data_IF_912159557159
#
_entry.id   IF_912159557159
#
_cell.length_a   1.000
_cell.length_b   1.000
_cell.length_c   1.000
_cell.angle_alpha   90.00
_cell.angle_beta   90.00
_cell.angle_gamma   90.00
#
_symmetry.space_group_name_H-M   'P 1'
#
loop_
_entity.id
_entity.type
_entity.pdbx_description
1 polymer ?
#
# COMPACT_ATOMS: atom_id res chain seq x y z
N UNK A 1 23.25 60.43 45.56
CA UNK A 1 22.85 59.32 46.04
C UNK A 1 21.86 58.35 45.44
N UNK A 2 22.64 57.51 44.66
CA UNK A 2 22.30 56.14 43.78
C UNK A 2 21.23 55.20 44.76
N UNK A 3 20.25 54.96 44.11
CA UNK A 3 19.44 54.09 43.91
C UNK A 3 18.41 53.51 43.12
N UNK A 4 19.15 52.75 42.16
CA UNK A 4 18.13 52.13 40.85
C UNK A 4 17.92 50.59 41.51
N UNK A 5 16.30 50.11 41.56
CA UNK A 5 15.72 48.46 41.62
C UNK A 5 15.47 48.16 40.91
N UNK A 6 16.14 47.30 39.13
CA UNK A 6 15.15 46.68 38.57
C UNK A 6 14.16 45.81 39.86
N UNK A 7 13.31 45.46 39.21
CA UNK A 7 13.34 44.18 39.55
C UNK A 7 12.13 43.43 38.35
N UNK A 8 13.03 42.73 37.21
CA UNK A 8 12.78 41.75 36.40
C UNK A 8 11.57 41.06 36.83
N UNK A 9 10.80 40.60 35.90
CA UNK A 9 9.44 39.40 35.80
C UNK A 9 9.84 39.14 34.40
N UNK A 10 10.91 38.07 33.97
CA UNK A 10 10.58 36.99 32.79
C UNK A 10 9.83 36.29 33.39
N UNK A 11 8.15 36.45 32.24
CA UNK A 11 7.17 35.43 32.16
C UNK A 11 7.55 35.41 30.98
N UNK A 12 7.75 33.56 30.72
CA UNK A 12 8.21 32.40 29.46
C UNK A 12 7.52 33.42 28.40
N UNK A 13 8.09 34.25 27.42
CA UNK A 13 7.88 33.91 26.28
C UNK A 13 7.40 33.36 25.34
N UNK A 14 6.06 33.20 25.26
CA UNK A 14 5.46 32.57 24.20
C UNK A 14 5.84 33.41 23.06
N UNK A 15 6.84 32.65 22.44
CA UNK A 15 7.53 33.28 20.68
C UNK A 15 6.07 33.27 19.75
N UNK A 16 5.20 34.21 20.06
CA UNK A 16 4.04 34.74 19.08
C UNK A 16 5.29 34.51 17.84
N UNK A 17 5.10 33.70 16.96
CA UNK A 17 5.44 33.65 15.52
C UNK A 17 5.02 34.81 14.75
N UNK A 18 5.13 35.95 14.16
CA UNK A 18 4.59 37.00 13.51
C UNK A 18 4.78 36.50 12.22
N UNK A 19 3.49 35.44 12.07
CA UNK A 19 3.44 34.73 10.36
C UNK A 19 2.84 36.41 9.30
N UNK A 20 3.03 37.72 9.69
CA UNK A 20 2.27 38.85 8.89
C UNK A 20 3.82 38.75 8.41
N UNK A 21 4.57 39.47 9.11
CA UNK A 21 5.84 39.57 8.68
C UNK A 21 6.68 38.07 7.43
N UNK A 22 6.41 37.26 7.82
CA UNK A 22 6.27 35.64 6.72
C UNK A 22 5.71 35.70 5.75
N UNK A 23 4.79 36.26 5.49
CA UNK A 23 3.47 36.37 4.63
C UNK A 23 4.30 37.70 3.44
N UNK A 24 4.52 38.58 4.26
CA UNK A 24 5.17 39.70 3.64
C UNK A 24 6.50 39.52 2.94
N UNK A 25 7.28 38.73 3.19
CA UNK A 25 8.55 37.95 3.02
C UNK A 25 8.08 37.25 1.59
N UNK A 26 7.00 36.41 1.58
CA UNK A 26 6.62 35.58 0.30
C UNK A 26 6.22 36.77 -0.75
N UNK A 27 5.24 37.04 -0.11
CA UNK A 27 4.41 37.96 -1.27
C UNK A 27 6.07 38.87 -2.30
N UNK A 28 6.71 39.61 -1.15
CA UNK A 28 7.55 39.94 -2.15
C UNK A 28 8.78 38.56 -3.32
N UNK A 29 9.15 37.82 -2.22
CA UNK A 29 10.07 36.55 -3.22
C UNK A 29 9.20 36.72 -4.65
N UNK A 30 8.10 36.14 -4.53
CA UNK A 30 7.24 35.64 -5.74
C UNK A 30 7.10 36.75 -6.80
N UNK A 31 7.49 38.29 -6.09
CA UNK A 31 7.78 39.18 -7.10
C UNK A 31 8.75 38.80 -7.63
N UNK A 32 10.00 38.85 -7.06
CA UNK A 32 11.11 38.82 -7.70
C UNK A 32 11.77 37.33 -7.95
N UNK A 33 11.66 36.32 -8.28
CA UNK A 33 12.01 35.18 -8.70
C UNK A 33 11.87 35.25 -10.01
N UNK A 34 12.22 36.29 -11.51
CA UNK A 34 12.01 35.77 -12.60
C UNK A 34 13.51 35.47 -13.11
N UNK A 35 14.47 35.23 -12.73
CA UNK A 35 15.32 34.52 -13.11
C UNK A 35 16.62 34.01 -12.12
N UNK A 36 16.08 32.78 -11.96
CA UNK A 36 17.23 32.04 -11.58
C UNK A 36 18.38 31.74 -12.37
N UNK A 37 19.62 32.11 -12.57
CA UNK A 37 20.60 31.80 -13.31
C UNK A 37 20.92 30.36 -13.29
N UNK A 38 20.17 29.53 -13.86
CA UNK A 38 20.59 28.40 -14.25
C UNK A 38 21.97 27.96 -14.49
N UNK A 39 23.03 28.43 -14.25
CA UNK A 39 24.62 27.83 -14.11
C UNK A 39 24.62 26.43 -13.88
N UNK A 40 24.58 25.25 -14.17
CA UNK A 40 25.50 23.93 -14.78
C UNK A 40 24.68 23.13 -15.33
N UNK A 41 25.00 22.69 -16.65
CA UNK A 41 24.57 22.07 -17.47
C UNK A 41 25.14 20.22 -17.31
N UNK A 42 25.07 19.74 -15.64
CA UNK A 42 25.79 18.49 -15.80
C UNK A 42 24.57 17.88 -14.51
N UNK A 43 23.41 18.12 -13.98
CA UNK A 43 22.82 17.61 -13.04
C UNK A 43 22.04 16.28 -13.50
N UNK A 44 21.30 15.82 -12.78
CA UNK A 44 20.00 15.14 -13.04
C UNK A 44 19.41 15.62 -13.39
N UNK A 45 18.21 15.36 -13.94
CA UNK A 45 16.72 15.64 -13.55
C UNK A 45 15.99 15.86 -12.62
N UNK A 46 16.24 14.82 -11.69
CA UNK A 46 15.50 14.99 -9.91
C UNK A 46 16.22 15.27 -9.57
N UNK A 47 17.87 16.02 -9.28
CA UNK A 47 18.77 16.79 -8.47
C UNK A 47 18.52 18.26 -8.81
N UNK A 48 18.45 18.27 -10.24
CA UNK A 48 17.75 19.61 -10.58
C UNK A 48 16.30 19.90 -10.24
N UNK A 49 15.46 19.40 -10.33
CA UNK A 49 14.08 19.63 -9.47
C UNK A 49 14.43 19.46 -8.04
N UNK A 50 15.57 18.81 -7.15
CA UNK A 50 15.98 18.90 -5.99
C UNK A 50 15.93 19.99 -5.58
N UNK A 51 16.95 20.48 -6.11
CA UNK A 51 17.80 22.00 -6.16
C UNK A 51 17.14 23.20 -6.52
N UNK A 52 15.79 23.36 -7.53
CA UNK A 52 14.87 24.30 -7.65
C UNK A 52 13.86 24.57 -6.34
N UNK A 53 13.57 23.27 -5.87
CA UNK A 53 12.60 23.43 -4.77
C UNK A 53 13.77 23.84 -3.53
N UNK A 54 14.59 23.11 -2.92
CA UNK A 54 15.29 24.23 -2.60
C UNK A 54 15.73 25.25 -2.34
N UNK A 55 16.17 26.08 -3.65
CA UNK A 55 16.45 27.38 -4.18
C UNK A 55 14.89 28.31 -3.57
N UNK A 56 13.43 27.71 -4.25
CA UNK A 56 12.60 28.30 -3.83
C UNK A 56 12.39 28.21 -2.52
N UNK A 57 12.69 27.88 -1.66
CA UNK A 57 12.50 28.20 0.34
C UNK A 57 13.61 28.38 0.10
N UNK A 58 14.63 29.17 -0.04
CA UNK A 58 15.57 30.05 0.18
C UNK A 58 17.12 29.16 0.75
N UNK A 59 16.79 28.02 0.74
CA UNK A 59 18.18 26.87 1.12
C UNK A 59 19.18 26.75 0.22
N UNK A 60 18.74 27.37 -1.45
CA UNK A 60 19.50 27.27 -1.95
C UNK A 60 21.00 28.08 -1.79
N UNK A 61 21.09 29.04 -1.66
CA UNK A 61 22.58 29.80 -1.57
C UNK A 61 23.81 29.74 -0.64
N UNK A 62 24.54 28.75 -1.18
CA UNK A 62 26.43 28.45 -0.29
C UNK A 62 26.32 26.97 -0.60
N UNK A 63 27.31 26.46 -0.85
CA UNK A 63 27.88 25.54 -1.15
C UNK A 63 28.43 25.06 0.50
N UNK A 64 27.35 24.88 1.47
CA UNK A 64 27.76 24.27 2.96
C UNK A 64 27.47 22.39 2.96
N UNK A 65 28.84 21.54 3.35
CA UNK A 65 28.61 20.21 3.65
C UNK A 65 27.14 20.08 4.35
N UNK A 66 25.94 20.99 5.05
CA UNK A 66 24.96 20.28 5.15
C UNK A 66 23.66 19.91 4.07
N UNK A 67 24.37 21.17 2.46
CA UNK A 67 23.44 21.07 1.40
C UNK A 67 23.11 19.76 0.56
N UNK A 68 24.66 18.84 0.72
CA UNK A 68 24.75 17.63 0.22
C UNK A 68 23.89 16.29 1.17
N UNK A 69 23.81 16.57 2.04
CA UNK A 69 23.45 15.65 3.19
C UNK A 69 22.14 15.75 3.14
N UNK A 70 21.06 17.17 3.11
CA UNK A 70 19.71 17.57 2.44
C UNK A 70 19.49 16.72 1.22
N UNK A 71 20.00 17.36 0.12
CA UNK A 71 19.95 16.81 -0.95
C UNK A 71 19.91 15.12 -0.88
N UNK A 72 20.69 14.72 -0.66
CA UNK A 72 20.88 13.03 -0.56
C UNK A 72 19.73 12.34 0.47
N UNK A 73 19.42 12.86 1.11
CA UNK A 73 18.54 12.66 2.01
C UNK A 73 16.90 13.11 1.35
N UNK A 74 16.42 14.11 0.53
CA UNK A 74 15.69 14.16 -0.25
C UNK A 74 15.33 13.05 -1.90
N UNK A 75 16.99 12.92 -2.15
CA UNK A 75 16.87 12.27 -3.30
C UNK A 75 16.09 10.34 -2.68
N UNK A 76 17.11 10.16 -1.87
CA UNK A 76 16.29 8.87 -1.05
C UNK A 76 14.88 8.59 -0.61
N UNK A 77 14.45 10.08 -0.21
CA UNK A 77 13.05 9.87 0.07
C UNK A 77 12.28 9.80 -1.29
N UNK A 78 12.25 10.77 -2.70
CA UNK A 78 11.55 10.57 -3.55
C UNK A 78 12.14 9.18 -4.56
N UNK A 79 13.10 8.64 -4.49
CA UNK A 79 13.44 6.94 -4.76
C UNK A 79 12.83 6.02 -3.91
N UNK A 80 12.88 6.52 -2.50
CA UNK A 80 12.01 5.32 -1.80
C UNK A 80 10.35 5.06 -2.09
N UNK A 81 10.31 6.65 -2.63
CA UNK A 81 8.57 7.02 -2.72
C UNK A 81 8.29 6.45 -4.63
N UNK A 82 8.84 6.36 -5.06
CA UNK A 82 9.38 6.31 -6.78
C UNK A 82 8.98 4.47 -6.68
N UNK A 83 10.34 3.77 -5.67
CA UNK A 83 10.21 2.46 -5.65
C UNK A 83 8.99 2.37 -4.90
N UNK A 84 8.16 2.80 -4.08
CA UNK A 84 7.17 2.56 -3.34
C UNK A 84 5.85 3.16 -4.04
N UNK A 85 6.31 3.47 -5.37
CA UNK A 85 5.18 3.70 -6.05
C UNK A 85 5.17 2.86 -7.76
N UNK A 86 6.57 2.10 -8.01
CA UNK A 86 6.79 1.33 -8.96
C UNK A 86 6.05 0.31 -8.48
N UNK A 87 6.49 -0.14 -7.34
CA UNK A 87 6.02 -1.64 -6.18
C UNK A 87 4.72 -1.21 -5.96
N UNK A 88 3.79 0.21 -5.89
CA UNK A 88 2.58 0.13 -5.94
C UNK A 88 2.08 -0.69 -6.49
N UNK A 89 1.20 -1.59 -6.52
CA UNK A 89 -0.02 -1.94 -6.78
C UNK A 89 -0.32 -1.69 -7.99
N UNK A 90 -0.04 -1.92 -9.27
CA UNK A 90 -0.92 -2.30 -10.69
C UNK A 90 -1.86 -2.76 -10.35
N UNK A 91 -3.00 -1.69 -10.44
CA UNK A 91 -4.65 -2.39 -9.75
C UNK A 91 -4.64 -3.48 -10.80
N UNK A 92 -4.57 -2.65 -12.59
CA UNK A 92 -5.08 -3.53 -13.88
C UNK A 92 -4.61 -4.89 -13.52
N UNK A 93 -3.03 -5.29 -13.82
CA UNK A 93 -2.67 -6.13 -14.03
C UNK A 93 -3.03 -7.17 -12.97
N UNK A 94 -3.21 -7.23 -11.66
CA UNK A 94 -3.32 -7.52 -10.54
C UNK A 94 -4.66 -8.33 -10.50
N UNK A 95 -6.03 -7.29 -10.99
CA UNK A 95 -7.26 -7.63 -11.06
C UNK A 95 -7.65 -8.83 -12.42
N UNK A 96 -6.57 -8.52 -13.18
CA UNK A 96 -7.34 -9.77 -14.39
C UNK A 96 -6.67 -10.88 -13.90
N UNK A 97 -5.76 -11.02 -13.26
CA UNK A 97 -5.12 -12.09 -12.63
C UNK A 97 -6.13 -13.17 -11.96
N UNK A 98 -6.89 -11.77 -11.00
CA UNK A 98 -7.44 -12.54 -9.99
C UNK A 98 -9.11 -13.01 -11.25
N UNK A 99 -9.55 -12.22 -11.78
CA UNK A 99 -10.59 -12.28 -12.48
C UNK A 99 -10.76 -13.40 -13.20
N UNK A 100 -9.07 -13.88 -13.49
CA UNK A 100 -9.43 -15.48 -14.75
C UNK A 100 -9.14 -16.62 -13.45
N UNK A 101 -8.27 -16.48 -12.13
CA UNK A 101 -8.50 -17.61 -11.20
C UNK A 101 -9.98 -17.26 -10.82
N UNK A 102 -10.52 -16.33 -11.10
CA UNK A 102 -12.11 -16.83 -10.17
C UNK A 102 -13.08 -16.95 -11.44
N UNK A 103 -12.64 -16.84 -12.51
CA UNK A 103 -13.47 -17.40 -13.83
C UNK A 103 -12.44 -19.48 -13.65
N UNK A 104 -11.68 -19.88 -13.58
CA UNK A 104 -11.36 -20.48 -13.68
C UNK A 104 -11.65 -21.39 -12.21
N UNK A 105 -12.12 -21.15 -10.95
CA UNK A 105 -12.80 -21.44 -10.29
C UNK A 105 -14.31 -21.70 -10.34
N UNK A 106 -14.83 -21.10 -10.96
CA UNK A 106 -16.19 -20.95 -12.30
C UNK A 106 -16.32 -22.15 -12.56
N UNK A 107 -15.14 -22.23 -13.47
CA UNK A 107 -15.36 -22.97 -14.16
C UNK A 107 -15.42 -24.84 -13.69
N UNK A 108 -14.61 -24.72 -12.61
CA UNK A 108 -14.54 -26.33 -12.13
C UNK A 108 -15.46 -26.25 -11.63
N UNK A 109 -15.90 -25.74 -11.01
CA UNK A 109 -17.29 -25.78 -9.94
C UNK A 109 -18.46 -26.27 -10.94
N UNK A 110 -18.70 -25.89 -12.49
CA UNK A 110 -20.09 -26.61 -13.09
C UNK A 110 -19.23 -27.73 -13.67
N UNK A 111 -18.16 -27.70 -13.99
CA UNK A 111 -17.52 -29.21 -14.46
C UNK A 111 -17.73 -30.67 -13.79
N UNK A 112 -17.71 -29.90 -12.44
CA UNK A 112 -17.72 -30.49 -11.22
C UNK A 112 -19.01 -31.23 -10.66
N UNK A 113 -19.69 -30.27 -10.79
CA UNK A 113 -20.94 -30.42 -10.25
C UNK A 113 -21.84 -31.66 -10.35
N UNK A 114 -21.58 -32.86 -11.58
CA UNK A 114 -21.94 -33.53 -12.14
C UNK A 114 -21.68 -35.19 -11.33
N UNK A 115 -20.10 -34.33 -10.58
CA UNK A 115 -19.08 -35.26 -10.25
C UNK A 115 -18.95 -35.54 -8.74
N UNK A 116 -20.40 -34.40 -7.93
CA UNK A 116 -20.12 -34.52 -6.46
C UNK A 116 -19.90 -32.83 -6.10
N UNK A 117 -19.98 -32.42 -7.18
CA UNK A 117 -19.31 -30.90 -6.49
C UNK A 117 -17.98 -30.75 -6.37
N UNK A 118 -17.62 -29.70 -6.57
CA UNK A 118 -16.09 -29.27 -6.41
C UNK A 118 -15.69 -29.08 -5.06
N UNK A 119 -16.40 -29.62 -3.81
CA UNK A 119 -15.51 -29.39 -2.66
C UNK A 119 -15.02 -31.16 -2.86
N UNK A 120 -16.42 -31.75 -3.09
CA UNK A 120 -15.92 -33.46 -3.13
C UNK A 120 -14.75 -33.35 -4.14
N UNK A 121 -15.00 -33.24 -5.27
CA UNK A 121 -13.93 -33.12 -6.17
C UNK A 121 -12.61 -32.69 -5.92
N UNK A 122 -12.23 -31.74 -5.29
CA UNK A 122 -11.21 -31.52 -4.62
C UNK A 122 -10.67 -32.22 -3.68
N UNK A 123 -11.35 -32.20 -2.62
CA UNK A 123 -11.11 -33.39 -1.52
C UNK A 123 -10.54 -34.54 -1.72
N UNK A 124 -11.16 -35.41 -3.02
CA UNK A 124 -11.01 -36.64 -3.36
C UNK A 124 -10.45 -37.19 -4.59
N UNK A 125 -9.40 -36.06 -4.99
CA UNK A 125 -8.84 -36.08 -6.31
C UNK A 125 -7.54 -36.43 -6.03
N UNK A 126 -7.09 -37.02 -4.73
CA UNK A 126 -5.55 -37.35 -4.26
C UNK A 126 -5.12 -38.77 -5.07
N UNK A 127 -6.38 -39.37 -5.04
CA UNK A 127 -6.92 -41.19 -5.27
C UNK A 127 -7.07 -41.53 -6.41
N UNK A 128 -6.97 -40.48 -7.65
CA UNK A 128 -7.11 -40.77 -8.88
C UNK A 128 -6.47 -40.39 -9.98
N UNK A 129 -7.06 -40.71 -11.52
CA UNK A 129 -5.84 -40.73 -12.31
C UNK A 129 -5.16 -39.40 -13.04
N UNK A 130 -3.97 -39.61 -13.48
CA UNK A 130 -2.48 -38.71 -13.68
C UNK A 130 -3.16 -37.15 -14.41
N UNK A 131 -4.76 -37.40 -14.82
CA UNK A 131 -4.68 -36.06 -15.23
C UNK A 131 -6.17 -34.99 -14.53
N UNK A 132 -6.55 -35.95 -13.48
CA UNK A 132 -7.36 -35.32 -12.28
C UNK A 132 -5.86 -34.72 -11.28
N UNK A 133 -4.92 -35.48 -11.45
CA UNK A 133 -3.50 -34.56 -10.43
C UNK A 133 -3.40 -33.00 -11.14
N UNK A 134 -2.92 -33.19 -12.42
CA UNK A 134 -3.14 -32.22 -12.82
C UNK A 134 -4.03 -30.76 -12.62
N UNK A 135 -5.39 -31.29 -13.03
CA UNK A 135 -6.49 -30.42 -12.76
C UNK A 135 -6.34 -29.90 -11.19
N UNK A 136 -6.16 -30.83 -10.09
CA UNK A 136 -5.80 -30.16 -8.88
C UNK A 136 -5.13 -29.35 -8.85
N UNK A 137 -3.59 -29.45 -9.08
CA UNK A 137 -2.63 -28.58 -9.44
C UNK A 137 -3.32 -27.47 -9.83
N UNK A 138 -3.40 -27.24 -10.94
CA UNK A 138 -4.11 -25.66 -11.45
C UNK A 138 -5.25 -25.34 -10.70
N UNK A 139 -5.85 -26.03 -9.67
CA UNK A 139 -7.09 -25.55 -9.04
C UNK A 139 -6.32 -24.84 -7.49
N UNK A 140 -5.30 -25.69 -6.94
CA UNK A 140 -4.37 -25.27 -5.73
C UNK A 140 -3.47 -23.70 -6.43
N UNK A 141 -3.24 -23.66 -7.82
CA UNK A 141 -2.38 -22.90 -7.98
C UNK A 141 -3.51 -21.46 -7.97
N UNK A 142 -4.69 -21.66 -8.98
CA UNK A 142 -5.45 -20.20 -8.73
C UNK A 142 -6.03 -20.23 -7.25
N UNK A 143 -6.41 -20.97 -6.48
CA UNK A 143 -6.47 -20.66 -5.73
C UNK A 143 -5.71 -19.81 -4.24
N UNK A 144 -4.43 -20.61 -4.00
CA UNK A 144 -3.41 -19.79 -3.96
C UNK A 144 -3.10 -18.03 -4.45
N UNK A 145 -3.20 -17.98 -5.67
CA UNK A 145 -3.57 -16.71 -6.29
C UNK A 145 -4.62 -15.92 -5.57
N UNK A 146 -5.68 -16.27 -5.52
CA UNK A 146 -6.66 -15.51 -4.65
C UNK A 146 -6.55 -15.32 -3.14
N UNK A 147 -6.04 -15.95 -2.91
CA UNK A 147 -5.70 -16.06 -1.55
C UNK A 147 -4.22 -14.49 -0.98
N UNK A 148 -4.14 -14.69 -2.01
CA UNK A 148 -2.52 -14.13 -1.74
C UNK A 148 -2.97 -12.43 -2.53
N UNK A 149 -4.23 -12.79 -3.22
CA UNK A 149 -4.50 -10.97 -4.02
C UNK A 149 -5.30 -10.67 -2.74
N UNK A 150 -6.22 -11.04 -2.02
CA UNK A 150 -6.96 -10.46 -1.20
C UNK A 150 -6.60 -10.40 0.23
N UNK A 151 -5.71 -10.99 0.73
CA UNK A 151 -4.48 -10.56 1.71
C UNK A 151 -4.08 -9.19 1.63
N UNK A 152 -3.11 -9.51 0.79
CA UNK A 152 -2.58 -8.05 0.30
C UNK A 152 -3.88 -6.97 0.12
N UNK A 153 -4.89 -6.89 -0.44
CA UNK A 153 -5.49 -5.76 -1.02
C UNK A 153 -6.21 -5.94 0.74
N UNK A 154 -6.89 -6.35 1.48
CA UNK A 154 -7.41 -5.87 2.73
C UNK A 154 -5.95 -5.64 3.18
N UNK A 155 -5.04 -5.88 3.85
CA UNK A 155 -4.28 -5.26 4.31
C UNK A 155 -3.92 -3.76 4.19
N UNK A 156 -3.78 -3.76 2.32
CA UNK A 156 -3.93 -2.30 1.93
C UNK A 156 -5.10 -1.74 2.21
N UNK A 157 -6.43 -1.79 2.25
CA UNK A 157 -7.37 -1.12 2.54
C UNK A 157 -7.45 -1.23 3.65
N UNK A 158 -6.47 -1.55 5.34
CA UNK A 158 -7.23 -1.38 6.58
C UNK A 158 -5.55 -0.20 6.47
N UNK A 159 -5.08 -0.35 6.07
CA UNK A 159 -3.97 1.38 5.70
C UNK A 159 -4.68 2.39 5.21
N UNK A 160 -5.37 2.10 4.24
CA UNK A 160 -6.12 3.47 3.39
C UNK A 160 -7.36 3.62 4.41
N UNK A 161 -8.53 2.73 4.94
CA UNK A 161 -9.20 3.21 5.71
C UNK A 161 -8.72 4.23 7.34
N UNK A 162 -7.24 4.37 7.56
CA UNK A 162 -7.24 5.30 8.00
C UNK A 162 -6.96 6.38 7.76
N UNK A 163 -7.24 6.59 6.61
CA UNK A 163 -7.05 8.20 5.63
C UNK A 163 -7.91 8.68 4.56
N UNK A 164 -8.63 8.05 4.80
CA UNK A 164 -10.15 8.14 3.55
C UNK A 164 -11.47 7.33 3.74
N UNK A 165 -12.52 8.28 3.34
CA UNK A 165 -13.38 7.31 3.93
C UNK A 165 -14.84 6.66 2.53
N UNK A 166 -15.40 6.24 2.85
CA UNK A 166 -16.97 5.56 1.94
C UNK A 166 -16.64 4.70 0.57
N UNK A 167 -16.23 5.33 -0.55
CA UNK A 167 -16.36 4.95 -1.92
C UNK A 167 -15.72 3.58 -2.18
N UNK A 168 -15.06 3.36 -1.65
CA UNK A 168 -14.32 1.94 -1.71
C UNK A 168 -14.72 1.02 -1.75
N UNK A 169 -15.80 0.69 -1.06
CA UNK A 169 -16.46 -0.24 0.26
C UNK A 169 -17.08 -0.55 -0.90
N UNK A 170 -18.21 -0.59 -1.40
CA UNK A 170 -19.05 -1.27 -2.77
C UNK A 170 -18.72 -2.48 -3.33
N UNK A 171 -17.38 -2.09 -3.94
CA UNK A 171 -17.49 -3.08 -5.29
C UNK A 171 -16.22 -4.19 -4.63
N UNK A 172 -15.82 -3.51 -3.32
CA UNK A 172 -14.82 -4.75 -2.64
C UNK A 172 -15.83 -5.31 -2.00
N UNK A 173 -16.90 -5.22 -1.63
CA UNK A 173 -17.79 -6.25 -0.71
C UNK A 173 -18.13 -7.11 -1.08
N UNK A 174 -18.34 -6.81 -2.65
CA UNK A 174 -19.24 -7.78 -3.64
C UNK A 174 -18.55 -8.74 -4.05
N UNK A 175 -17.10 -8.31 -4.43
CA UNK A 175 -15.87 -8.99 -5.27
C UNK A 175 -15.21 -9.54 -3.99
N UNK A 176 -15.30 -9.13 -2.48
CA UNK A 176 -14.69 -10.33 -1.47
C UNK A 176 -15.79 -11.32 -0.92
N UNK A 177 -16.67 -10.65 -1.29
CA UNK A 177 -18.13 -11.67 -0.61
C UNK A 177 -18.32 -13.05 -1.57
N UNK A 178 -17.83 -12.62 -2.69
CA UNK A 178 -18.20 -13.54 -3.85
C UNK A 178 -16.79 -14.55 -3.86
N UNK A 179 -15.60 -13.80 -3.26
CA UNK A 179 -13.85 -14.75 -3.40
C UNK A 179 -14.28 -15.84 -2.13
N UNK A 180 -14.72 -15.39 -1.38
CA UNK A 180 -14.91 -16.31 0.11
C UNK A 180 -16.13 -17.39 -0.16
N UNK A 181 -17.02 -17.28 -0.79
CA UNK A 181 -17.95 -18.34 -1.04
C UNK A 181 -17.39 -19.05 -2.18
N UNK A 182 -16.52 -18.84 -3.28
CA UNK A 182 -16.07 -19.17 -4.12
C UNK A 182 -14.63 -20.66 -3.48
N UNK A 183 -14.16 -19.53 -2.11
CA UNK A 183 -12.42 -20.33 -1.90
C UNK A 183 -12.89 -21.09 -0.30
N UNK A 184 -13.97 -20.38 0.42
CA UNK A 184 -14.10 -21.24 1.57
C UNK A 184 -14.15 -22.81 1.46
N UNK A 185 -15.03 -23.42 0.84
CA UNK A 185 -15.05 -24.83 0.66
C UNK A 185 -14.12 -25.56 0.46
N UNK A 186 -12.99 -25.11 0.05
CA UNK A 186 -12.02 -25.34 -1.08
C UNK A 186 -10.70 -25.43 0.15
N UNK A 187 -10.74 -24.57 1.02
CA UNK A 187 -9.68 -24.28 2.23
C UNK A 187 -10.35 -25.09 3.62
N UNK A 188 -11.96 -25.45 3.33
CA UNK A 188 -12.58 -26.70 4.41
C UNK A 188 -12.02 -27.86 3.85
N UNK A 189 -12.05 -28.01 2.60
CA UNK A 189 -11.65 -29.34 1.94
C UNK A 189 -10.04 -29.64 1.63
N UNK A 190 -9.58 -28.52 1.85
CA UNK A 190 -8.13 -28.55 2.04
C UNK A 190 -8.09 -29.12 3.63
N UNK A 191 -8.68 -28.70 5.02
CA UNK A 191 -7.98 -28.71 5.78
C UNK A 191 -8.51 -30.19 6.53
N UNK A 192 -9.77 -30.95 5.88
CA UNK A 192 -10.14 -32.24 6.38
C UNK A 192 -9.45 -33.08 5.74
N UNK A 193 -8.85 -33.11 4.61
CA UNK A 193 -8.05 -33.77 3.70
C UNK A 193 -6.95 -33.94 4.58
N UNK A 194 -5.87 -32.89 4.76
CA UNK A 194 -4.84 -32.97 5.92
C UNK A 194 -5.03 -33.56 7.11
N UNK A 195 -6.06 -33.05 7.63
CA UNK A 195 -6.83 -33.49 8.85
C UNK A 195 -6.71 -34.79 9.56
N UNK A 196 -6.81 -36.01 8.29
CA UNK A 196 -6.83 -37.51 8.18
C UNK A 196 -8.38 -37.79 9.43
N UNK A 197 -9.27 -37.75 8.93
CA UNK A 197 -10.30 -38.29 9.98
C UNK A 197 -10.06 -38.28 11.16
N UNK A 198 -9.63 -37.38 11.94
CA UNK A 198 -9.84 -37.44 13.41
C UNK A 198 -11.09 -36.72 13.82
N UNK A 199 -12.07 -37.10 14.07
CA UNK A 199 -13.35 -36.47 14.25
C UNK A 199 -13.20 -35.99 15.77
N UNK A 200 -12.36 -35.15 15.79
CA UNK A 200 -12.55 -33.62 16.75
C UNK A 200 -12.93 -33.08 16.33
N UNK A 201 -14.25 -32.54 16.18
CA UNK A 201 -14.38 -31.47 16.02
C UNK A 201 -13.88 -30.31 17.34
N UNK A 202 -12.75 -29.70 16.75
CA UNK A 202 -12.54 -28.56 18.16
C UNK A 202 -13.57 -27.43 17.43
N UNK A 203 -14.39 -26.94 17.76
CA UNK A 203 -14.93 -25.49 17.51
C UNK A 203 -14.33 -24.38 17.02
N UNK A 204 -14.48 -24.48 15.65
CA UNK A 204 -13.72 -23.32 15.09
C UNK A 204 -14.61 -21.88 15.51
N UNK A 205 -14.15 -21.27 16.81
CA UNK A 205 -14.46 -19.98 16.84
C UNK A 205 -13.70 -19.09 15.60
N UNK A 206 -14.51 -18.33 14.88
CA UNK A 206 -14.19 -17.47 13.43
C UNK A 206 -13.46 -16.39 14.12
N UNK A 207 -12.48 -16.07 14.15
CA UNK A 207 -11.55 -15.24 14.35
C UNK A 207 -12.13 -13.93 12.91
N UNK A 208 -12.91 -13.11 13.10
CA UNK A 208 -12.82 -12.46 12.05
C UNK A 208 -11.82 -11.47 12.43
N UNK A 209 -11.13 -11.18 11.08
CA UNK A 209 -9.95 -10.11 10.48
C UNK A 209 -10.37 -10.32 8.64
#
# INVERSE_FOLDING_TARGET
MVMNSNTQNQDNGFLIFDYGQILERFKHKVICKGTSQLSDFRVNQLQAGINLQLEAIGIGGQHTSNMSFLRNKMERRVEASFIKKRNAFDPGKKLNKMKEAMAYLEWYKKVTLNEGGYYDSFKFSGSRSKDEVKSREEIVKHHRALTKYWKTTVDEVEKLLQKEEAAFRTRWLYAGTNYRRMVEPLDIAEYYMKSGNRGDCKSWKIGAL
#
